data_IF_081194643989
#
_entry.id   IF_081194643989
#
_cell.length_a   1.000
_cell.length_b   1.000
_cell.length_c   1.000
_cell.angle_alpha   90.00
_cell.angle_beta   90.00
_cell.angle_gamma   90.00
#
_symmetry.space_group_name_H-M   'P 1'
#
loop_
_entity.id
_entity.type
_entity.pdbx_description
1 polymer ?
#
# COMPACT_ATOMS: atom_id res chain seq x y z
N UNK A 1 2.91 -18.01 0.18
CA UNK A 1 2.44 -16.39 -0.45
C UNK A 1 3.85 -15.38 -0.61
N UNK A 2 3.49 -14.67 -1.35
CA UNK A 2 4.79 -13.88 -1.35
C UNK A 2 4.62 -12.70 -0.27
N UNK A 3 5.57 -12.01 -0.34
CA UNK A 3 6.19 -10.75 0.89
C UNK A 3 5.03 -10.28 1.48
N UNK A 4 4.27 -9.12 0.95
CA UNK A 4 3.65 -8.39 1.06
C UNK A 4 2.14 -8.90 1.82
N UNK A 5 1.92 -9.58 1.49
CA UNK A 5 0.47 -11.12 2.26
C UNK A 5 0.95 -11.80 3.08
N UNK A 6 2.13 -12.11 3.34
CA UNK A 6 2.38 -12.73 4.23
C UNK A 6 3.14 -11.68 5.05
N UNK A 7 3.57 -10.89 5.30
CA UNK A 7 3.77 -9.46 6.37
C UNK A 7 1.98 -9.05 6.93
N UNK A 8 1.29 -9.13 5.98
CA UNK A 8 0.18 -8.20 6.70
C UNK A 8 -0.91 -9.84 6.98
N UNK A 9 -0.89 -10.66 7.09
CA UNK A 9 -1.02 -11.71 7.51
C UNK A 9 -0.39 -12.13 9.16
N UNK A 10 0.46 -11.66 9.49
CA UNK A 10 1.58 -11.90 10.45
C UNK A 10 0.78 -10.43 11.25
N UNK A 11 0.88 -9.64 10.57
CA UNK A 11 0.67 -8.35 11.90
C UNK A 11 -0.36 -8.10 12.16
N UNK A 12 -2.03 -8.50 11.54
CA UNK A 12 -3.06 -8.63 11.86
C UNK A 12 -3.61 -9.36 13.23
N UNK A 13 -2.70 -10.07 13.16
CA UNK A 13 -2.46 -10.66 14.70
C UNK A 13 -2.00 -10.09 15.53
N UNK A 14 -1.53 -8.76 15.93
CA UNK A 14 -0.95 -8.22 16.83
C UNK A 14 -1.62 -6.56 17.11
N UNK A 15 -2.51 -7.15 18.01
CA UNK A 15 -2.98 -5.62 18.50
C UNK A 15 -2.39 -4.83 19.36
N UNK A 16 -2.33 -3.61 18.60
CA UNK A 16 -2.19 -2.18 19.11
C UNK A 16 -2.77 -1.02 18.52
N UNK A 17 -4.36 -1.70 18.82
CA UNK A 17 -5.62 -0.67 18.21
C UNK A 17 -5.49 0.65 17.58
N UNK A 18 -5.29 1.57 19.31
CA UNK A 18 -6.13 2.97 18.62
C UNK A 18 -4.62 3.94 17.98
N UNK A 19 -3.39 3.20 18.86
CA UNK A 19 -2.40 4.26 18.44
C UNK A 19 -2.06 4.20 16.61
N UNK A 20 -1.93 2.88 16.61
CA UNK A 20 -1.87 2.70 15.01
C UNK A 20 -2.94 2.89 14.09
N UNK A 21 -4.00 3.21 14.45
CA UNK A 21 -5.32 3.89 13.97
C UNK A 21 -4.85 4.98 13.73
N UNK A 22 -4.37 5.76 14.75
CA UNK A 22 -4.41 7.39 14.60
C UNK A 22 -3.00 7.37 13.55
N UNK A 23 -2.06 6.78 13.67
CA UNK A 23 -1.06 7.22 12.64
C UNK A 23 -1.55 6.78 11.07
N UNK A 24 -2.40 5.46 10.75
CA UNK A 24 -3.25 5.41 9.69
C UNK A 24 -4.28 6.82 8.82
N UNK A 25 -4.62 6.95 9.85
CA UNK A 25 -5.74 8.38 9.66
C UNK A 25 -4.94 9.30 9.32
N UNK A 26 -3.69 9.73 10.23
CA UNK A 26 -2.92 10.69 9.34
C UNK A 26 -2.14 10.55 8.28
N UNK A 27 -1.43 9.77 7.98
CA UNK A 27 -1.49 8.85 6.90
C UNK A 27 -2.25 9.51 5.50
N UNK A 28 -3.33 8.71 5.76
CA UNK A 28 -4.75 8.78 4.74
C UNK A 28 -4.88 10.36 4.93
N UNK A 29 -5.09 11.26 5.77
CA UNK A 29 -5.45 12.58 5.87
C UNK A 29 -4.50 13.34 5.04
N UNK A 30 -3.04 12.62 5.24
CA UNK A 30 -1.95 13.47 4.24
C UNK A 30 -2.13 13.49 2.68
N UNK A 31 -2.35 12.16 2.33
CA UNK A 31 -2.65 11.48 0.72
C UNK A 31 -4.16 12.04 0.51
N UNK A 32 -5.02 12.76 0.84
CA UNK A 32 -6.31 13.24 0.53
C UNK A 32 -5.56 14.52 0.48
N UNK A 33 -5.12 15.23 1.20
CA UNK A 33 -4.90 16.67 1.50
C UNK A 33 -4.09 17.27 0.08
N UNK A 34 -3.12 16.03 0.09
CA UNK A 34 -1.93 16.22 -1.40
C UNK A 34 -2.39 15.94 -2.60
N UNK A 35 -3.20 14.90 -2.71
CA UNK A 35 -4.40 14.66 -3.54
C UNK A 35 -5.04 15.85 -4.08
N UNK A 36 -5.73 16.72 -3.32
CA UNK A 36 -6.61 17.57 -3.05
C UNK A 36 -6.08 18.73 -3.74
N UNK A 37 -4.50 19.20 -2.91
CA UNK A 37 -3.74 20.55 -3.64
C UNK A 37 -3.07 19.91 -4.96
N UNK A 38 -2.69 19.30 -5.61
CA UNK A 38 -2.11 18.96 -6.68
C UNK A 38 -3.03 18.67 -7.92
N UNK A 39 -4.37 18.20 -7.63
CA UNK A 39 -5.43 18.94 -8.75
C UNK A 39 -6.63 19.13 -8.08
N UNK A 40 -7.65 18.84 -8.87
CA UNK A 40 -8.99 19.92 -7.88
C UNK A 40 -9.85 19.25 -6.71
N UNK A 41 -10.04 19.88 -6.11
CA UNK A 41 -10.61 19.64 -4.24
C UNK A 41 -12.08 19.04 -4.66
N UNK A 42 -12.22 18.44 -5.73
CA UNK A 42 -13.66 17.80 -6.12
C UNK A 42 -13.27 16.27 -6.73
N UNK A 43 -13.63 15.23 -6.04
CA UNK A 43 -13.06 13.61 -6.20
C UNK A 43 -14.07 13.34 -7.45
N UNK A 44 -15.05 14.30 -7.86
CA UNK A 44 -15.51 13.50 -9.48
C UNK A 44 -14.46 13.95 -10.60
N UNK A 45 -13.48 15.25 -10.20
CA UNK A 45 -12.92 15.54 -11.29
C UNK A 45 -11.25 14.97 -10.77
N UNK A 46 -10.81 14.59 -9.86
CA UNK A 46 -9.71 14.31 -9.25
C UNK A 46 -9.81 12.86 -8.93
N UNK A 47 -9.44 12.01 -9.78
CA UNK A 47 -9.13 10.43 -10.03
C UNK A 47 -8.26 9.84 -8.58
N UNK A 48 -7.07 10.56 -8.51
CA UNK A 48 -6.24 10.19 -7.16
C UNK A 48 -6.90 10.57 -6.25
N UNK A 49 -7.69 12.38 -6.10
CA UNK A 49 -8.31 11.93 -4.59
C UNK A 49 -9.69 11.11 -4.48
N UNK A 50 -10.45 10.81 -5.57
CA UNK A 50 -11.70 9.91 -5.35
C UNK A 50 -10.97 8.57 -4.92
N UNK A 51 -9.61 7.74 -5.14
CA UNK A 51 -8.81 6.75 -4.66
C UNK A 51 -8.50 7.05 -3.21
N UNK A 52 -7.88 8.13 -2.97
CA UNK A 52 -7.50 8.49 -1.41
C UNK A 52 -8.52 8.35 -0.42
N UNK A 53 -9.83 8.94 -1.02
CA UNK A 53 -11.28 8.66 -0.05
C UNK A 53 -11.60 7.53 -0.06
N UNK A 54 -11.91 6.48 -1.15
CA UNK A 54 -11.96 5.41 -0.78
C UNK A 54 -11.23 4.63 -0.03
N UNK A 55 -9.84 4.40 -0.12
CA UNK A 55 -9.06 3.67 0.39
C UNK A 55 -9.43 4.36 2.41
N UNK A 56 -9.75 5.73 2.23
CA UNK A 56 -10.01 6.27 3.91
C UNK A 56 -11.08 5.53 4.48
N UNK A 57 -12.05 5.61 3.69
CA UNK A 57 -13.62 4.61 3.86
C UNK A 57 -13.15 3.30 4.27
N UNK A 58 -12.52 2.91 3.37
CA UNK A 58 -12.45 1.15 3.20
C UNK A 58 -11.43 1.44 5.08
N UNK A 59 -11.04 1.69 5.86
CA UNK A 59 -9.94 2.00 6.88
C UNK A 59 -11.00 2.53 7.92
N UNK A 60 -12.49 2.52 7.41
CA UNK A 60 -13.50 3.79 8.72
C UNK A 60 -12.93 4.67 9.23
N UNK A 61 -12.51 5.66 8.63
CA UNK A 61 -11.96 6.92 8.91
C UNK A 61 -13.20 7.68 8.09
N UNK A 62 -13.53 8.40 9.45
CA UNK A 62 -14.63 9.46 9.80
C UNK A 62 -14.73 10.12 8.55
N UNK A 63 -15.99 10.53 8.13
CA UNK A 63 -16.04 11.59 7.05
C UNK A 63 -15.50 12.67 7.36
N UNK A 64 -16.12 13.05 8.56
CA UNK A 64 -15.19 14.64 8.49
C UNK A 64 -13.92 15.15 8.88
N UNK A 65 -13.17 13.91 9.08
CA UNK A 65 -11.56 13.55 8.94
C UNK A 65 -11.42 13.68 7.35
N UNK A 66 -12.18 13.03 6.42
CA UNK A 66 -12.03 13.09 5.09
C UNK A 66 -12.22 14.40 4.83
N UNK A 67 -13.51 15.24 4.94
CA UNK A 67 -13.97 16.63 4.87
C UNK A 67 -12.66 17.99 4.93
N UNK A 68 -12.29 17.24 6.70
CA UNK A 68 -11.21 18.42 6.93
C UNK A 68 -9.45 18.20 6.05
N UNK A 69 -9.32 17.00 5.88
CA UNK A 69 -8.09 16.83 4.93
C UNK A 69 -8.23 17.48 3.74
N UNK A 70 -9.39 17.76 3.16
CA UNK A 70 -9.70 18.31 1.54
C UNK A 70 -9.91 19.66 2.02
N UNK A 71 -10.37 20.00 3.02
CA UNK A 71 -10.36 21.51 2.89
C UNK A 71 -8.89 22.10 3.71
N UNK A 72 -8.04 21.51 4.12
CA UNK A 72 -6.70 21.74 4.47
C UNK A 72 -5.65 22.01 3.47
N UNK A 73 -6.03 21.30 2.26
CA UNK A 73 -5.37 21.23 1.12
C UNK A 73 -5.64 22.80 0.10
N UNK A 74 -6.79 23.70 0.46
CA UNK A 74 -7.35 24.91 0.14
C UNK A 74 -6.63 26.06 1.11
N UNK A 75 -5.76 25.97 1.89
CA UNK A 75 -4.92 26.39 3.24
C UNK A 75 -3.85 27.43 2.77
N UNK A 76 -3.32 28.40 2.63
CA UNK A 76 -2.44 29.14 2.30
C UNK A 76 -0.84 28.55 3.05
N UNK A 77 -1.30 28.03 3.99
CA UNK A 77 -0.14 27.46 4.53
C UNK A 77 0.02 26.09 4.81
N UNK A 78 -0.62 25.20 3.46
CA UNK A 78 -0.85 23.35 3.62
C UNK A 78 0.89 23.05 3.03
N UNK A 79 1.72 22.65 3.73
CA UNK A 79 3.21 22.48 3.44
C UNK A 79 3.41 21.96 2.15
N UNK A 80 3.96 21.65 0.64
CA UNK A 80 4.41 20.89 -0.34
C UNK A 80 4.83 19.73 0.14
N UNK A 81 3.97 18.86 -0.26
CA UNK A 81 4.91 17.63 -0.26
C UNK A 81 5.74 17.07 -1.31
N UNK A 82 6.09 16.31 -1.48
CA UNK A 82 7.07 15.68 -2.06
C UNK A 82 6.70 13.74 -2.28
N UNK A 83 6.35 13.74 -3.08
CA UNK A 83 6.03 12.01 -3.33
C UNK A 83 7.98 11.36 -3.49
N UNK A 84 8.00 10.81 -2.49
CA UNK A 84 9.28 10.27 -2.71
C UNK A 84 9.92 8.86 -2.49
N UNK A 85 10.45 8.09 -3.39
CA UNK A 85 10.66 6.59 -3.19
C UNK A 85 11.91 6.17 -2.99
N UNK A 86 12.25 5.74 -1.94
CA UNK A 86 13.46 4.82 -1.01
C UNK A 86 13.31 3.42 -1.35
N UNK A 87 14.40 3.08 -2.16
CA UNK A 87 14.57 1.27 -2.43
C UNK A 87 16.13 0.84 -2.34
N UNK A 88 16.00 -0.02 -1.65
CA UNK A 88 17.21 -0.44 -0.78
C UNK A 88 16.85 -2.60 -0.64
N UNK A 89 17.72 -2.81 -0.34
CA UNK A 89 18.07 -4.09 0.17
C UNK A 89 18.14 -4.59 1.92
N UNK A 90 17.10 -5.08 2.35
CA UNK A 90 16.79 -5.46 3.59
C UNK A 90 17.81 -6.75 3.80
N UNK A 91 17.73 -7.26 5.00
CA UNK A 91 18.73 -8.94 5.57
C UNK A 91 18.57 -9.64 4.72
N UNK A 92 19.42 -10.64 4.61
CA UNK A 92 18.90 -11.53 3.72
C UNK A 92 18.68 -11.10 1.95
N UNK A 93 18.87 -9.96 1.82
CA UNK A 93 19.04 -9.72 0.46
C UNK A 93 17.82 -9.14 -0.31
N UNK A 94 17.00 -9.46 0.83
CA UNK A 94 15.47 -8.78 0.34
C UNK A 94 15.11 -7.52 -0.12
N UNK A 95 14.54 -7.78 -1.64
CA UNK A 95 13.80 -5.76 -2.17
C UNK A 95 13.31 -4.86 -1.32
N UNK A 96 13.22 -4.07 -1.10
CA UNK A 96 12.43 -3.40 -0.21
C UNK A 96 12.22 -1.56 -0.77
N UNK A 97 11.32 -1.35 -1.20
CA UNK A 97 10.59 -0.28 -1.63
C UNK A 97 9.66 0.70 -0.47
N UNK A 98 10.29 2.33 0.08
CA UNK A 98 9.25 2.79 0.83
C UNK A 98 9.10 4.03 0.13
N UNK A 99 7.61 3.99 0.00
CA UNK A 99 7.09 5.37 -0.34
C UNK A 99 6.96 6.54 0.66
N UNK A 100 6.97 7.42 0.55
CA UNK A 100 6.53 8.54 1.27
C UNK A 100 6.67 9.69 0.91
N UNK A 101 5.72 10.35 1.63
CA UNK A 101 4.76 11.83 1.01
C UNK A 101 5.93 12.79 2.68
N UNK A 102 6.94 13.70 2.05
CA UNK A 102 7.18 14.57 2.70
C UNK A 102 7.46 16.09 2.45
N UNK A 103 7.66 16.95 3.32
CA UNK A 103 7.56 18.26 2.89
C UNK A 103 9.46 18.73 3.23
N UNK A 104 9.92 17.43 3.69
CA UNK A 104 11.59 17.24 3.84
C UNK A 104 12.26 16.41 3.43
N UNK A 105 12.71 15.94 2.35
CA UNK A 105 13.33 15.19 1.79
C UNK A 105 14.72 14.51 2.56
N UNK A 106 15.32 15.71 2.81
CA UNK A 106 16.83 15.41 3.77
C UNK A 106 16.21 14.17 5.16
N UNK A 107 15.36 14.81 5.20
CA UNK A 107 14.84 14.62 7.22
C UNK A 107 14.50 12.87 6.90
N UNK A 108 13.59 12.99 5.79
CA UNK A 108 12.69 11.54 5.95
C UNK A 108 14.16 10.70 5.30
N UNK A 109 14.77 10.95 4.45
CA UNK A 109 16.35 9.92 3.53
C UNK A 109 17.01 9.71 4.86
N UNK A 110 17.28 10.53 5.75
CA UNK A 110 18.11 10.48 7.19
C UNK A 110 17.52 9.18 7.83
N UNK A 111 16.51 9.50 8.21
CA UNK A 111 15.36 8.51 9.04
C UNK A 111 15.55 6.93 8.18
N UNK A 112 15.00 7.12 6.34
CA UNK A 112 14.82 6.19 6.55
C UNK A 112 16.44 5.09 6.20
N UNK A 113 17.06 6.07 6.10
CA UNK A 113 18.76 5.80 5.92
C UNK A 113 19.17 4.81 7.30
N UNK A 114 18.51 5.91 7.95
CA UNK A 114 19.39 5.12 9.53
C UNK A 114 18.31 3.92 10.06
N UNK A 115 16.99 3.65 9.18
CA UNK A 115 16.37 2.40 9.48
C UNK A 115 17.30 0.97 8.82
N UNK A 116 17.47 1.61 7.12
CA UNK A 116 18.29 0.17 6.84
C UNK A 116 19.76 -0.18 7.69
N UNK A 117 20.41 0.71 7.92
CA UNK A 117 21.75 1.10 8.56
C UNK A 117 20.94 -0.04 10.18
N UNK A 118 20.54 0.31 10.84
CA UNK A 118 19.89 -0.15 11.98
C UNK A 118 19.87 -2.05 11.92
N UNK A 119 19.03 -2.09 11.11
CA UNK A 119 18.70 -3.56 10.37
C UNK A 119 19.31 -4.62 9.57
N UNK A 120 20.61 -3.81 8.91
CA UNK A 120 21.74 -4.60 8.77
C UNK A 120 21.65 -5.12 6.88
N UNK A 121 20.82 -3.88 6.39
CA UNK A 121 20.15 -3.09 5.52
C UNK A 121 21.00 -2.32 4.53
N UNK A 122 21.24 -2.14 3.06
CA UNK A 122 21.58 -0.78 2.50
C UNK A 122 20.58 -0.32 1.58
N UNK A 123 20.78 0.56 1.78
CA UNK A 123 19.70 1.90 0.73
C UNK A 123 20.16 2.19 -0.24
N UNK A 124 19.73 1.96 -1.02
CA UNK A 124 20.20 2.22 -3.23
C UNK A 124 19.82 3.61 -3.40
N UNK A 125 20.37 3.39 -4.45
CA UNK A 125 19.54 4.84 -5.50
C UNK A 125 18.10 4.52 -5.69
N UNK A 126 17.50 5.16 -6.54
CA UNK A 126 16.38 4.67 -7.14
C UNK A 126 16.30 4.12 -8.35
N UNK A 127 15.51 2.95 -8.74
CA UNK A 127 16.00 2.13 -9.55
C UNK A 127 16.23 0.99 -9.22
N UNK A 128 17.13 0.80 -7.76
CA UNK A 128 18.32 -0.65 -7.75
C UNK A 128 17.17 -1.51 -6.61
N UNK A 129 16.18 -1.53 -7.25
CA UNK A 129 14.85 -3.07 -6.57
C UNK A 129 13.73 -2.54 -7.60
N UNK A 130 13.30 -1.76 -7.94
CA UNK A 130 11.99 -1.65 -8.63
C UNK A 130 12.27 -2.53 -10.08
N UNK A 131 13.12 -3.07 -10.03
CA UNK A 131 12.99 -4.00 -11.53
C UNK A 131 12.77 -5.68 -10.97
N UNK A 132 12.29 -5.77 -9.41
CA UNK A 132 12.02 -7.15 -8.87
C UNK A 132 10.19 -6.68 -8.77
N UNK A 133 9.93 -5.42 -9.25
CA UNK A 133 8.45 -5.76 -8.57
C UNK A 133 7.56 -4.80 -10.10
N UNK A 134 6.33 -4.97 -10.13
CA UNK A 134 5.60 -4.95 -11.25
C UNK A 134 4.89 -3.76 -10.13
N UNK A 135 4.76 -2.33 -10.61
CA UNK A 135 3.89 -1.78 -10.40
C UNK A 135 2.17 -1.98 -10.87
N UNK A 136 1.20 -2.22 -9.72
CA UNK A 136 0.14 -2.94 -9.99
C UNK A 136 -1.24 -1.85 -9.30
N UNK A 137 -2.33 -1.82 -10.32
CA UNK A 137 -3.26 -1.48 -9.68
C UNK A 137 -3.64 -2.69 -8.61
N UNK A 138 -4.54 -2.70 -8.00
CA UNK A 138 -5.08 -3.70 -6.99
C UNK A 138 -6.48 -3.08 -6.73
N UNK A 139 -7.38 -3.85 -7.08
CA UNK A 139 -9.01 -3.39 -6.64
C UNK A 139 -9.57 -4.60 -5.66
N UNK A 140 -10.08 -4.80 -4.85
CA UNK A 140 -10.71 -5.48 -4.03
C UNK A 140 -12.02 -5.24 -3.90
N UNK A 141 -12.87 -6.68 -3.91
CA UNK A 141 -14.36 -6.86 -3.75
C UNK A 141 -14.52 -7.78 -2.47
N UNK A 142 -15.81 -7.52 -1.85
CA UNK A 142 -15.98 -8.73 -0.82
C UNK A 142 -16.98 -9.76 -1.86
N UNK A 143 -16.61 -11.14 -1.27
CA UNK A 143 -17.02 -12.37 -1.99
C UNK A 143 -18.62 -12.07 -2.33
N UNK A 144 -19.61 -10.77 -1.99
CA UNK A 144 -20.60 -11.27 -1.92
C UNK A 144 -21.44 -10.34 -3.10
N UNK A 145 -20.06 -9.88 -3.63
CA UNK A 145 -20.26 -9.09 -5.26
C UNK A 145 -20.57 -9.86 -6.31
N UNK A 146 -20.13 -11.09 -5.92
CA UNK A 146 -20.98 -11.84 -7.21
C UNK A 146 -19.79 -13.38 -6.99
N UNK A 147 -20.39 -14.16 -8.40
CA UNK A 147 -19.53 -15.73 -8.05
C UNK A 147 -18.15 -15.27 -8.70
N UNK A 148 -17.06 -16.04 -8.41
CA UNK A 148 -15.86 -16.04 -9.39
C UNK A 148 -15.98 -15.59 -10.64
N UNK A 149 -16.53 -16.72 -11.59
CA UNK A 149 -17.41 -16.28 -12.82
C UNK A 149 -17.53 -14.77 -13.29
N UNK A 150 -18.38 -14.30 -12.52
CA UNK A 150 -18.78 -13.08 -13.22
C UNK A 150 -18.40 -11.86 -12.60
N UNK A 151 -17.31 -12.31 -11.57
CA UNK A 151 -16.39 -11.26 -11.47
C UNK A 151 -14.95 -11.74 -12.62
N UNK A 152 -14.87 -12.40 -12.23
CA UNK A 152 -13.99 -12.65 -13.50
C UNK A 152 -14.07 -12.07 -14.87
N UNK A 153 -15.44 -12.13 -15.34
CA UNK A 153 -15.56 -11.81 -17.06
C UNK A 153 -15.71 -10.14 -17.00
N UNK A 154 -16.11 -9.89 -15.32
CA UNK A 154 -16.49 -8.06 -15.02
C UNK A 154 -14.96 -7.58 -15.53
N UNK A 155 -13.90 -8.39 -14.58
CA UNK A 155 -12.55 -8.25 -14.63
C UNK A 155 -12.07 -7.90 -16.38
N UNK A 156 -12.41 -9.02 -17.40
CA UNK A 156 -12.49 -9.01 -18.63
C UNK A 156 -12.58 -7.59 -19.11
N UNK A 157 -13.40 -7.47 -19.03
CA UNK A 157 -14.17 -6.63 -19.96
C UNK A 157 -13.74 -5.29 -19.25
N UNK A 158 -13.08 -5.19 -18.19
CA UNK A 158 -12.96 -3.50 -17.65
C UNK A 158 -11.15 -3.34 -18.05
N UNK A 159 -10.57 -4.62 -18.82
CA UNK A 159 -9.33 -4.30 -19.31
C UNK A 159 -8.00 -4.92 -18.27
N UNK A 160 -8.55 -5.05 -17.05
CA UNK A 160 -7.93 -6.26 -16.02
C UNK A 160 -6.45 -7.21 -16.52
N UNK A 161 -5.85 -7.27 -15.55
CA UNK A 161 -4.87 -8.62 -15.96
C UNK A 161 -4.84 -9.05 -15.37
N UNK A 162 -5.32 -9.72 -14.65
CA UNK A 162 -5.48 -10.64 -13.76
C UNK A 162 -6.45 -10.76 -12.73
N UNK A 163 -7.32 -12.02 -12.54
CA UNK A 163 -8.85 -11.74 -11.06
C UNK A 163 -8.53 -12.95 -10.38
N UNK A 164 -8.38 -12.76 -9.42
CA UNK A 164 -8.26 -14.23 -8.16
C UNK A 164 -9.50 -13.88 -6.86
N UNK A 165 -9.84 -15.24 -6.87
CA UNK A 165 -11.32 -15.43 -6.13
C UNK A 165 -11.02 -16.10 -5.32
N UNK A 166 -10.63 -15.97 -3.64
CA UNK A 166 -11.21 -17.40 -3.04
C UNK A 166 -12.20 -16.26 -1.41
N UNK A 167 -12.17 -17.28 -0.33
CA UNK A 167 -12.82 -17.76 0.58
C UNK A 167 -12.95 -15.76 1.12
N UNK A 168 -11.99 -15.09 1.14
CA UNK A 168 -11.92 -13.56 1.72
C UNK A 168 -12.78 -12.90 0.85
N UNK A 169 -12.59 -12.85 -0.80
CA UNK A 169 -13.25 -11.91 -2.17
C UNK A 169 -12.64 -12.20 -2.83
N UNK A 170 -12.75 -11.14 -3.91
CA UNK A 170 -12.72 -11.04 -5.29
C UNK A 170 -10.95 -9.92 -4.81
N UNK A 171 -10.03 -10.43 -5.89
CA UNK A 171 -8.90 -9.15 -6.11
C UNK A 171 -8.75 -9.50 -7.49
N UNK A 172 -8.46 -7.99 -7.79
CA UNK A 172 -8.53 -7.58 -9.63
C UNK A 172 -7.14 -6.99 -9.05
N UNK A 173 -6.44 -7.32 -10.98
CA UNK A 173 -4.86 -6.69 -10.76
C UNK A 173 -5.16 -5.72 -12.26
N UNK A 174 -4.27 -4.93 -12.57
CA UNK A 174 -4.35 -3.89 -13.62
C UNK A 174 -2.66 -3.44 -13.60
N UNK A 175 -2.29 -2.98 -15.02
CA UNK A 175 -1.60 -1.99 -15.34
C UNK A 175 -1.95 -0.86 -14.40
N UNK A 176 -0.61 0.17 -13.62
CA UNK A 176 -1.00 0.87 -12.29
C UNK A 176 -1.30 2.32 -13.92
N UNK A 177 -1.50 2.46 -14.50
CA UNK A 177 -1.82 3.53 -15.33
C UNK A 177 -3.14 3.44 -15.94
N UNK A 178 -3.52 1.50 -15.77
CA UNK A 178 -5.06 1.75 -15.95
C UNK A 178 -6.11 1.44 -15.15
N UNK A 179 -5.03 2.28 -13.44
CA UNK A 179 -6.10 1.73 -12.52
C UNK A 179 -7.18 2.32 -12.41
N UNK A 180 -7.69 3.94 -13.07
CA UNK A 180 -8.55 4.75 -12.84
C UNK A 180 -9.90 4.32 -13.54
N UNK A 181 -9.31 3.84 -14.61
CA UNK A 181 -10.41 3.24 -15.91
C UNK A 181 -10.92 1.76 -15.80
N UNK A 182 -9.58 1.13 -15.46
CA UNK A 182 -10.26 -0.26 -14.53
C UNK A 182 -11.88 -0.42 -13.68
N UNK A 183 -11.11 0.63 -12.61
CA UNK A 183 -11.71 0.57 -11.22
C UNK A 183 -13.31 1.20 -11.56
N UNK A 184 -13.25 2.15 -12.61
CA UNK A 184 -14.95 2.84 -12.98
C UNK A 184 -14.98 2.03 -13.83
N UNK A 185 -14.47 1.13 -14.89
CA UNK A 185 -15.25 0.50 -15.54
C UNK A 185 -16.22 -0.86 -14.40
N UNK A 186 -15.17 -1.61 -13.44
CA UNK A 186 -15.37 -2.59 -12.47
C UNK A 186 -16.80 -1.65 -11.39
N UNK A 187 -17.06 -0.66 -10.99
CA UNK A 187 -17.62 0.21 -10.25
C UNK A 187 -19.05 0.31 -10.84
N UNK A 188 -18.85 0.28 -12.61
CA UNK A 188 -20.45 0.55 -13.11
C UNK A 188 -20.82 -1.22 -12.99
N UNK A 189 -20.14 -2.07 -12.62
CA UNK A 189 -20.48 -3.16 -13.39
C UNK A 189 -20.72 -4.51 -11.92
N UNK A 190 -20.09 -4.08 -11.07
CA UNK A 190 -20.19 -4.56 -9.69
C UNK A 190 -20.66 -2.86 -8.62
N UNK A 191 -20.37 -2.54 -8.47
CA UNK A 191 -20.96 -1.30 -7.64
C UNK A 191 -18.96 -0.71 -7.02
N UNK A 192 -19.78 -0.19 -5.74
CA UNK A 192 -18.40 0.02 -5.21
C UNK A 192 -17.43 -1.16 -4.63
N UNK A 193 -16.25 -0.89 -4.76
CA UNK A 193 -15.06 -1.62 -4.56
C UNK A 193 -14.60 -1.42 -3.11
N UNK A 194 -14.33 -2.46 -2.33
CA UNK A 194 -13.85 -2.13 -1.01
C UNK A 194 -12.61 -1.73 -0.92
N UNK A 195 -11.82 -1.79 -1.81
CA UNK A 195 -10.25 -1.24 -1.99
C UNK A 195 -9.90 -0.98 -3.48
N UNK A 196 -9.07 0.24 -3.27
CA UNK A 196 -8.97 0.54 -4.40
C UNK A 196 -7.68 1.29 -4.52
N UNK A 197 -6.07 0.78 -4.99
CA UNK A 197 -4.69 0.95 -4.88
C UNK A 197 -4.01 0.74 -5.65
N UNK A 198 -2.32 1.55 -5.56
CA UNK A 198 -1.25 1.13 -5.85
C UNK A 198 -0.61 0.42 -5.34
N UNK A 199 -0.01 -0.63 -5.99
CA UNK A 199 1.36 -1.03 -4.70
C UNK A 199 2.11 -1.81 -6.08
N UNK A 200 3.18 -2.11 -4.96
CA UNK A 200 4.56 -3.00 -5.76
C UNK A 200 4.38 -4.10 -5.45
N UNK A 201 3.80 -5.21 -6.63
CA UNK A 201 3.99 -6.64 -6.28
C UNK A 201 5.03 -7.36 -6.86
N UNK A 202 5.37 -8.15 -6.04
CA UNK A 202 6.78 -8.94 -6.27
C UNK A 202 6.82 -9.59 -7.75
N UNK A 203 7.62 -9.56 -8.86
CA UNK A 203 7.65 -10.79 -9.68
C UNK A 203 8.95 -12.04 -9.17
N UNK A 204 9.57 -11.27 -8.57
CA UNK A 204 10.65 -12.17 -8.02
C UNK A 204 10.83 -11.93 -6.53
N UNK A 205 10.51 -13.20 -5.92
CA UNK A 205 11.28 -13.61 -4.14
C UNK A 205 12.10 -14.22 -3.30
N UNK A 206 12.53 -13.54 -2.78
CA UNK A 206 13.52 -13.95 -1.91
C UNK A 206 12.97 -15.12 -0.41
N UNK A 207 13.36 -16.15 -0.78
CA UNK A 207 13.01 -17.32 0.12
C UNK A 207 14.03 -16.64 1.57
N UNK A 208 13.36 -16.89 3.03
CA UNK A 208 14.16 -16.49 3.90
C UNK A 208 14.08 -17.22 5.11
N UNK A 209 14.86 -17.72 6.08
CA UNK A 209 14.83 -18.26 7.29
C UNK A 209 13.63 -17.54 8.33
N UNK A 210 12.89 -17.94 9.51
CA UNK A 210 12.46 -17.45 10.30
C UNK A 210 13.26 -16.23 11.05
N UNK A 211 15.06 -16.14 11.49
CA UNK A 211 15.59 -15.41 11.98
C UNK A 211 15.54 -13.74 11.50
N UNK A 212 15.50 -14.55 9.59
CA UNK A 212 16.05 -13.42 8.93
C UNK A 212 14.45 -12.53 8.41
N UNK A 213 13.51 -13.58 8.64
CA UNK A 213 12.10 -13.19 8.42
C UNK A 213 11.93 -11.80 9.67
N UNK A 214 11.93 -12.32 10.52
CA UNK A 214 11.91 -11.57 11.71
C UNK A 214 12.29 -10.01 12.02
N UNK A 215 13.49 -9.83 11.65
CA UNK A 215 14.80 -8.79 11.05
C UNK A 215 13.77 -8.04 10.05
N UNK A 216 13.57 -8.76 9.11
CA UNK A 216 12.55 -7.66 7.88
C UNK A 216 11.30 -7.21 8.62
N UNK A 217 10.33 -7.84 9.35
CA UNK A 217 9.09 -7.80 9.79
C UNK A 217 9.19 -6.62 10.95
N UNK A 218 10.50 -6.31 11.61
CA UNK A 218 10.98 -5.15 12.67
C UNK A 218 11.10 -4.22 11.43
N UNK A 219 11.96 -4.63 10.62
CA UNK A 219 12.42 -3.42 9.78
C UNK A 219 11.02 -2.12 9.23
N UNK A 220 10.70 -3.11 8.77
CA UNK A 220 9.30 -2.74 7.93
C UNK A 220 8.44 -2.08 9.21
N UNK A 221 8.14 -2.52 10.24
CA UNK A 221 7.21 -2.02 11.51
C UNK A 221 7.95 -0.81 11.27
N UNK A 222 9.53 -0.34 11.61
CA UNK A 222 10.13 0.85 11.75
C UNK A 222 10.36 1.51 10.80
N UNK A 223 10.24 1.10 9.42
CA UNK A 223 9.64 2.47 8.44
C UNK A 223 8.73 2.67 8.19
N UNK A 224 7.40 1.84 8.53
CA UNK A 224 6.10 2.44 8.57
C UNK A 224 5.53 3.44 9.68
N UNK A 225 6.57 3.38 11.06
CA UNK A 225 6.80 3.95 12.01
C UNK A 225 7.16 5.43 12.12
N UNK A 226 7.44 5.62 11.01
CA UNK A 226 7.70 7.14 10.31
C UNK A 226 6.61 7.95 9.77
N UNK A 227 6.10 8.83 9.90
CA UNK A 227 4.94 9.72 9.61
C UNK A 227 5.26 9.83 7.84
N UNK A 228 6.29 9.95 7.47
CA UNK A 228 5.84 10.49 6.35
C UNK A 228 6.30 9.47 4.83
N UNK A 229 6.25 8.03 5.96
CA UNK A 229 6.45 6.65 4.94
C UNK A 229 4.95 6.52 5.04
N UNK A 230 4.44 5.96 3.62
CA UNK A 230 3.28 5.90 3.48
C UNK A 230 3.09 4.18 3.04
N UNK A 231 3.41 3.88 2.67
CA UNK A 231 3.61 3.07 2.21
C UNK A 231 4.98 1.98 1.68
N UNK A 232 5.27 0.41 2.75
CA UNK A 232 6.31 -0.47 2.53
C UNK A 232 5.96 -1.87 1.92
N UNK A 233 6.85 -2.09 0.59
CA UNK A 233 6.92 -3.22 -0.31
C UNK A 233 7.92 -3.89 -0.16
N UNK A 234 7.94 -5.22 0.21
CA UNK A 234 8.89 -6.40 0.40
C UNK A 234 8.93 -7.63 -0.57
N UNK A 235 9.89 -7.90 -1.30
CA UNK A 235 9.62 -9.84 -2.00
C UNK A 235 10.21 -11.25 -1.17
N UNK A 236 10.31 -10.98 0.32
CA UNK A 236 10.60 -11.97 0.89
C UNK A 236 9.59 -12.82 0.94
N UNK A 237 9.61 -14.42 0.96
CA UNK A 237 8.70 -14.76 1.01
C UNK A 237 9.38 -16.18 2.60
N UNK A 238 8.45 -16.60 2.78
CA UNK A 238 8.58 -18.12 4.05
C UNK A 238 8.22 -19.52 3.50
N UNK A 239 8.53 -20.38 3.93
CA UNK A 239 7.98 -21.75 4.03
C UNK A 239 6.69 -21.71 5.18
N UNK A 240 6.15 -22.80 4.31
CA UNK A 240 4.52 -22.82 5.75
C UNK A 240 4.93 -23.07 7.06
N UNK A 241 6.13 -24.14 7.19
CA UNK A 241 6.53 -23.99 8.61
C UNK A 241 6.39 -22.88 9.35
N UNK A 242 7.49 -22.04 8.80
CA UNK A 242 8.21 -20.21 8.95
C UNK A 242 6.76 -20.03 9.69
N UNK A 243 5.77 -19.52 8.54
CA UNK A 243 4.49 -18.63 8.53
C UNK A 243 3.60 -19.25 9.97
N UNK A 244 3.63 -20.51 10.22
CA UNK A 244 2.96 -21.16 11.43
C UNK A 244 3.57 -20.74 12.75
N UNK A 245 4.91 -20.74 12.75
CA UNK A 245 5.46 -20.21 13.69
C UNK A 245 5.27 -18.58 13.97
N UNK A 246 5.63 -17.93 13.26
CA UNK A 246 5.36 -16.24 13.27
C UNK A 246 3.86 -15.78 13.20
N UNK A 247 3.46 -16.61 12.74
CA UNK A 247 1.73 -15.97 13.12
C UNK A 247 1.14 -17.27 14.97
N UNK A 248 1.52 -17.71 15.20
CA UNK A 248 1.65 -18.38 16.39
C UNK A 248 0.21 -19.35 15.96
N UNK A 249 0.14 -19.91 15.03
CA UNK A 249 -0.64 -20.95 14.41
C UNK A 249 0.00 -22.71 14.60
#
# INVERSE_FOLDING_TARGET
MAGHSAYKNIMHKKGRADAARAKMFAKLGREITVAAKMGMPDPAMNARLRLAIQEARAENMPKDNIERAIKKAAGADTANYDSVRYEGYGPGGVAIIAEALTDNRNRTGGAVRSVFTKYEGNLGSTGSVSHMFAHVGEITYRIEKGSPDTVLEAAIDAGADDAVSDAHGHVITCAFDNLGTVAAALEKALGEAQSVKSMWKPGLTTQVDEEIAQKIMKMIAALEDDEDVQNVFVNFEVSEDVMKKLTGA
#
